data_IF_986221072621
#
_entry.id   IF_986221072621
#
_cell.length_a   1.000
_cell.length_b   1.000
_cell.length_c   1.000
_cell.angle_alpha   90.00
_cell.angle_beta   90.00
_cell.angle_gamma   90.00
#
_symmetry.space_group_name_H-M   'P 1'
#
loop_
_entity.id
_entity.type
_entity.pdbx_description
1 polymer ?
#
# COMPACT_ATOMS: atom_id res chain seq x y z
N UNK A 1 -8.65 -11.10 -6.91
CA UNK A 1 -9.37 -11.10 -7.34
C UNK A 1 -10.45 -12.23 -7.54
N UNK A 2 -11.35 -12.74 -7.35
CA UNK A 2 -12.10 -14.14 -7.80
C UNK A 2 -13.01 -13.81 -9.03
N UNK A 3 -13.61 -12.83 -9.09
CA UNK A 3 -14.86 -12.65 -9.93
C UNK A 3 -14.29 -11.15 -10.63
N UNK A 4 -14.74 -11.37 -11.73
CA UNK A 4 -14.71 -10.03 -12.88
C UNK A 4 -15.74 -9.12 -12.40
N UNK A 5 -15.44 -8.00 -12.46
CA UNK A 5 -16.52 -6.85 -12.51
C UNK A 5 -17.41 -6.79 -11.01
N UNK A 6 -16.84 -7.63 -10.19
CA UNK A 6 -17.09 -7.38 -8.55
C UNK A 6 -16.37 -7.15 -7.57
N UNK A 7 -16.56 -6.44 -6.61
CA UNK A 7 -15.80 -6.32 -5.69
C UNK A 7 -14.54 -7.11 -5.07
N UNK A 8 -13.17 -6.92 -5.00
CA UNK A 8 -12.03 -7.94 -4.62
C UNK A 8 -12.05 -7.73 -3.36
N UNK A 9 -11.72 -9.09 -2.33
CA UNK A 9 -11.45 -9.26 -0.91
C UNK A 9 -9.80 -8.14 -0.73
N UNK A 10 -10.03 -7.18 0.37
CA UNK A 10 -9.23 -6.61 0.59
C UNK A 10 -8.56 -6.59 2.16
N UNK A 11 -7.43 -6.74 2.89
CA UNK A 11 -6.82 -6.43 3.98
C UNK A 11 -6.64 -5.06 4.55
N UNK A 12 -7.26 -4.15 4.80
CA UNK A 12 -7.55 -2.80 5.32
C UNK A 12 -6.57 -3.30 6.74
N UNK A 13 -5.85 -2.50 6.79
CA UNK A 13 -4.79 -2.62 8.03
C UNK A 13 -4.71 -1.41 8.96
N UNK A 14 -4.94 -1.50 9.88
CA UNK A 14 -5.42 -0.60 11.20
C UNK A 14 -3.66 -0.60 11.52
N UNK A 15 -3.51 0.60 11.90
CA UNK A 15 -2.19 0.73 12.84
C UNK A 15 -1.91 2.31 13.52
N UNK A 16 -1.17 1.76 14.88
CA UNK A 16 -1.12 2.90 15.78
C UNK A 16 0.37 2.59 16.50
N UNK A 17 0.97 3.23 17.15
CA UNK A 17 2.20 3.52 17.72
C UNK A 17 1.64 3.73 19.17
N UNK A 18 2.25 3.03 20.54
CA UNK A 18 1.68 3.12 21.93
C UNK A 18 3.63 2.85 22.49
N UNK A 19 3.56 4.06 23.45
CA UNK A 19 4.97 3.75 24.39
C UNK A 19 4.15 3.78 25.96
N UNK A 20 4.70 3.76 26.65
CA UNK A 20 4.45 3.24 28.10
C UNK A 20 2.82 3.51 28.82
N UNK A 21 2.02 2.35 27.83
CA UNK A 21 0.67 2.92 27.89
C UNK A 21 -0.55 3.99 27.59
N UNK A 22 0.53 4.72 26.78
CA UNK A 22 -0.32 6.11 25.72
C UNK A 22 -0.16 5.90 24.23
N UNK A 23 -1.23 6.25 23.80
CA UNK A 23 -1.10 6.34 22.57
C UNK A 23 -0.13 7.85 21.76
N UNK A 24 0.46 7.38 20.58
CA UNK A 24 0.98 8.42 19.92
C UNK A 24 0.76 8.85 18.58
N UNK A 25 0.20 8.71 18.65
CA UNK A 25 -1.31 8.96 17.12
C UNK A 25 -1.89 9.80 17.28
N UNK A 26 -2.20 9.96 18.47
CA UNK A 26 -3.61 11.20 18.45
C UNK A 26 -2.71 12.61 18.76
N UNK A 27 -3.23 13.78 18.16
CA UNK A 27 -2.96 15.13 18.64
C UNK A 27 -4.43 15.78 18.31
N UNK A 28 -5.32 16.70 18.75
CA UNK A 28 -6.40 17.29 18.88
C UNK A 28 -6.42 18.19 18.06
N UNK A 29 -5.22 19.14 17.68
CA UNK A 29 -4.85 19.96 16.77
C UNK A 29 -4.22 19.54 15.01
N UNK A 30 -3.72 18.32 15.38
CA UNK A 30 -3.73 18.08 14.35
C UNK A 30 -4.81 17.55 12.98
N UNK A 31 -4.44 17.59 12.07
CA UNK A 31 -5.00 17.07 10.77
C UNK A 31 -6.32 16.08 10.91
N UNK A 32 -7.17 15.66 11.07
CA UNK A 32 -8.41 14.31 11.35
C UNK A 32 -7.56 14.17 12.86
N UNK A 33 -7.18 15.12 13.97
CA UNK A 33 -7.30 14.59 15.23
C UNK A 33 -5.34 13.56 15.01
N UNK A 34 -4.69 13.63 14.32
CA UNK A 34 -3.20 13.00 14.26
C UNK A 34 -1.95 13.68 14.49
N UNK A 35 -1.33 13.37 15.57
CA UNK A 35 0.02 13.82 16.06
C UNK A 35 0.68 14.40 14.36
N UNK A 36 2.20 15.16 14.68
CA UNK A 36 2.66 14.99 13.54
C UNK A 36 3.62 13.62 13.60
N UNK A 37 3.84 12.56 14.37
CA UNK A 37 4.16 11.43 14.67
C UNK A 37 3.76 10.63 13.45
N UNK A 38 2.51 10.24 13.82
CA UNK A 38 1.35 9.92 12.90
C UNK A 38 1.52 10.29 11.59
N UNK A 39 1.30 11.48 10.88
CA UNK A 39 1.90 12.37 9.71
C UNK A 39 3.39 11.39 8.79
N UNK A 40 4.22 11.42 10.33
CA UNK A 40 5.76 11.23 9.32
C UNK A 40 5.16 9.83 9.26
N UNK A 41 5.07 8.93 9.88
CA UNK A 41 4.56 7.59 9.79
C UNK A 41 3.95 7.07 8.84
N UNK A 42 2.75 8.10 8.18
CA UNK A 42 2.04 7.77 6.59
C UNK A 42 2.72 8.40 6.42
N UNK A 43 3.78 9.34 6.23
CA UNK A 43 5.06 10.04 5.30
C UNK A 43 5.71 8.18 4.76
N UNK A 44 5.75 7.66 5.82
CA UNK A 44 6.93 6.61 5.54
C UNK A 44 6.36 5.33 4.79
N UNK A 45 4.96 5.30 4.88
CA UNK A 45 3.91 4.37 3.83
C UNK A 45 3.91 4.90 3.04
N UNK A 46 3.42 6.19 2.34
CA UNK A 46 3.19 6.63 1.31
C UNK A 46 4.51 6.54 0.19
N UNK A 47 5.54 7.14 0.91
CA UNK A 47 6.80 6.71 0.48
C UNK A 47 8.01 5.67 -0.20
N UNK A 48 7.23 4.40 0.30
CA UNK A 48 7.48 2.92 0.16
C UNK A 48 6.47 2.50 -0.77
N UNK A 49 5.16 3.30 -0.50
CA UNK A 49 3.81 2.62 -1.03
C UNK A 49 4.70 1.44 -2.39
N UNK A 50 5.08 2.10 -2.84
CA UNK A 50 5.81 1.45 -4.29
C UNK A 50 6.51 -0.28 -4.53
N UNK A 51 7.18 0.09 -3.00
CA UNK A 51 8.11 -1.40 -2.68
C UNK A 51 7.39 -2.37 -1.87
N UNK A 52 6.47 -1.59 -1.12
CA UNK A 52 5.52 -2.14 -0.03
C UNK A 52 4.28 -2.76 -0.32
N UNK A 53 4.31 -2.89 -1.98
CA UNK A 53 3.13 -3.57 -2.54
C UNK A 53 3.52 -5.15 -2.70
N UNK A 54 5.10 -5.04 -2.87
CA UNK A 54 5.67 -6.57 -3.09
C UNK A 54 5.69 -7.79 -2.26
N UNK A 55 5.12 -6.98 -0.85
CA UNK A 55 4.64 -7.68 0.28
C UNK A 55 3.31 -7.66 0.58
N UNK A 56 2.43 -6.63 1.04
CA UNK A 56 1.55 -6.03 0.89
C UNK A 56 0.27 -6.68 -0.53
N UNK A 57 0.64 -6.70 -1.31
CA UNK A 57 -0.51 -7.22 -2.49
C UNK A 57 0.69 -8.21 -3.22
N UNK A 58 1.32 -9.58 -2.72
CA UNK A 58 2.46 -10.05 -3.35
C UNK A 58 2.26 -11.11 -4.31
N UNK A 59 1.21 -10.94 -5.45
CA UNK A 59 0.93 -12.14 -6.31
C UNK A 59 0.42 -11.59 -7.69
N UNK A 60 0.06 -12.27 -8.67
CA UNK A 60 -0.10 -11.22 -9.84
C UNK A 60 -1.57 -11.00 -10.13
N UNK A 61 -2.92 -12.00 -9.23
CA UNK A 61 -3.90 -11.62 -8.64
C UNK A 61 -4.32 -10.40 -8.18
N UNK A 62 -3.67 -10.31 -7.08
CA UNK A 62 -3.85 -8.94 -6.29
C UNK A 62 -4.13 -7.81 -6.84
N UNK A 63 -2.71 -7.41 -8.45
CA UNK A 63 -3.12 -6.49 -9.12
C UNK A 63 -4.22 -6.74 -10.07
N UNK A 64 -4.96 -7.64 -9.95
CA UNK A 64 -6.72 -7.77 -11.02
C UNK A 64 -7.66 -6.61 -9.87
N UNK A 65 -7.26 -6.65 -8.12
CA UNK A 65 -7.84 -5.70 -7.15
C UNK A 65 -7.81 -4.44 -7.79
N UNK A 66 -6.56 -4.20 -7.57
CA UNK A 66 -5.50 -3.10 -7.82
C UNK A 66 -5.83 -2.53 -9.05
N UNK A 67 -7.23 -2.04 -9.37
CA UNK A 67 -7.33 -1.49 -11.00
C UNK A 67 -8.64 -0.09 -10.35
N UNK A 68 -8.53 0.70 -10.74
CA UNK A 68 -9.14 2.15 -10.77
C UNK A 68 -10.67 1.38 -10.92
N UNK A 69 -12.02 2.24 -10.24
CA UNK A 69 -13.12 1.55 -10.25
C UNK A 69 -13.97 0.89 -9.24
N UNK A 70 -13.25 0.08 -8.30
CA UNK A 70 -14.24 -0.83 -7.18
C UNK A 70 -13.47 -0.38 -6.23
N UNK A 71 -13.18 1.03 -5.64
CA UNK A 71 -12.71 1.67 -4.04
C UNK A 71 -11.28 1.23 -4.28
N UNK A 72 -10.82 0.83 -5.08
CA UNK A 72 -9.39 0.31 -5.04
C UNK A 72 -8.67 1.38 -4.47
N UNK A 73 -7.78 0.87 -3.81
CA UNK A 73 -6.49 2.32 -2.92
C UNK A 73 -5.46 2.23 -3.84
N UNK A 74 -5.61 2.42 -4.96
CA UNK A 74 -4.39 2.65 -5.66
C UNK A 74 -3.75 4.41 -5.94
N UNK A 75 -4.22 5.03 -5.22
CA UNK A 75 -3.50 6.39 -5.19
C UNK A 75 -3.04 6.15 -3.47
N UNK A 76 -1.29 6.42 -3.68
CA UNK A 76 -0.65 7.08 -2.74
C UNK A 76 -0.85 8.29 -2.13
N UNK A 77 -1.82 8.62 -1.58
CA UNK A 77 -2.46 9.77 -1.30
C UNK A 77 -2.90 9.31 0.42
N UNK A 78 -3.10 10.42 1.56
CA UNK A 78 -3.54 10.22 2.37
C UNK A 78 -4.80 11.28 2.63
N UNK A 79 -6.08 10.46 3.34
CA UNK A 79 -7.62 11.10 3.76
C UNK A 79 -8.08 10.93 5.01
N UNK A 80 -9.16 11.51 5.41
CA UNK A 80 -10.14 11.63 6.49
C UNK A 80 -10.78 10.71 5.95
N UNK A 81 -11.69 11.36 4.78
CA UNK A 81 -12.28 10.65 4.48
C UNK A 81 -12.78 9.46 3.12
N UNK A 82 -11.76 10.23 2.45
CA UNK A 82 -11.97 9.10 0.96
C UNK A 82 -11.16 8.03 1.09
N UNK A 83 -11.86 7.25 0.40
CA UNK A 83 -11.96 5.34 0.43
C UNK A 83 -10.91 5.05 -0.68
N UNK A 84 -10.98 6.11 -1.55
CA UNK A 84 -9.67 5.73 -2.65
C UNK A 84 -8.52 6.00 -2.48
N UNK A 85 -7.83 6.54 -1.49
CA UNK A 85 -6.62 6.84 -0.45
C UNK A 85 -6.10 5.52 -0.22
N UNK A 86 -4.80 5.19 -0.15
CA UNK A 86 -4.16 4.42 0.22
C UNK A 86 -4.11 4.12 2.05
N UNK A 87 -3.83 5.03 2.19
CA UNK A 87 -4.11 6.00 3.98
C UNK A 87 -5.55 6.58 4.15
N UNK A 88 -6.09 5.89 5.16
CA UNK A 88 -7.54 6.68 5.33
C UNK A 88 -7.05 6.90 6.90
N UNK A 89 -8.02 7.74 7.66
CA UNK A 89 -7.62 7.99 9.27
C UNK A 89 -9.42 7.87 9.09
N UNK A 90 -9.73 6.72 10.06
CA UNK A 90 -11.07 6.84 10.90
C UNK A 90 -11.38 8.04 11.58
N UNK A 91 -12.44 8.72 10.94
CA UNK A 91 -13.19 9.84 11.66
C UNK A 91 -14.32 8.90 12.73
N UNK A 92 -14.51 7.92 13.05
CA UNK A 92 -15.60 7.32 14.14
C UNK A 92 -15.62 7.95 15.51
N UNK A 93 -14.31 8.04 16.24
CA UNK A 93 -14.09 8.88 17.37
C UNK A 93 -13.56 9.77 17.70
N UNK A 94 -13.53 10.67 18.78
CA UNK A 94 -12.45 11.56 18.75
C UNK A 94 -11.61 11.28 20.14
N UNK A 95 -11.98 9.88 20.87
CA UNK A 95 -10.75 9.05 22.07
C UNK A 95 -9.94 8.82 21.34
N UNK A 96 -8.71 9.24 22.01
CA UNK A 96 -7.23 9.79 21.80
C UNK A 96 -6.80 8.08 21.61
N UNK A 97 -7.22 6.86 21.91
CA UNK A 97 -6.74 5.47 22.29
C UNK A 97 -7.01 5.07 20.73
N UNK A 98 -8.52 5.46 20.40
CA UNK A 98 -8.55 5.00 19.03
C UNK A 98 -8.36 5.38 17.99
N UNK A 99 -7.63 6.75 17.85
CA UNK A 99 -6.50 6.66 16.61
C UNK A 99 -5.60 6.02 16.21
N UNK A 100 -6.01 6.22 14.66
CA UNK A 100 -5.52 4.94 13.73
C UNK A 100 -5.43 5.48 12.58
N UNK A 101 -4.12 5.09 11.98
CA UNK A 101 -4.38 5.21 10.20
C UNK A 101 -4.54 3.35 9.88
N UNK A 102 -5.42 3.47 8.50
CA UNK A 102 -5.94 1.96 7.62
C UNK A 102 -5.18 2.51 6.45
N UNK A 103 -4.25 1.79 6.23
CA UNK A 103 -3.43 0.86 5.33
C UNK A 103 -4.48 0.18 4.51
N UNK A 104 -4.91 0.51 3.23
CA UNK A 104 -6.31 -0.36 2.56
C UNK A 104 -5.72 -0.78 1.24
N UNK A 105 -3.73 -0.51 0.67
CA UNK A 105 -3.79 -1.59 -0.25
C UNK A 105 -3.58 -2.83 0.08
N UNK A 106 -3.24 -3.68 1.51
CA UNK A 106 -2.72 -4.82 1.35
C UNK A 106 -4.03 -5.69 1.05
N UNK A 107 -3.97 -7.07 0.62
CA UNK A 107 -4.67 -7.54 0.62
C UNK A 107 -4.17 -9.34 1.14
N UNK A 108 -5.43 -10.25 1.06
CA UNK A 108 -5.56 -10.93 2.23
C UNK A 108 -4.34 -12.83 1.37
N UNK A 109 -4.17 -12.28 0.24
CA UNK A 109 -2.86 -13.12 -0.18
C UNK A 109 -1.28 -12.64 0.25
N UNK A 110 -1.38 -11.93 0.94
CA UNK A 110 0.14 -11.39 1.49
C UNK A 110 -0.12 -12.60 2.66
N UNK A 111 1.42 -13.39 3.18
CA UNK A 111 2.03 -13.15 4.44
C UNK A 111 1.92 -12.41 5.30
N UNK A 112 1.04 -12.56 6.47
CA UNK A 112 0.81 -11.30 7.64
C UNK A 112 2.06 -11.20 8.15
N UNK A 113 2.77 -11.79 8.11
CA UNK A 113 4.25 -11.45 9.02
C UNK A 113 4.96 -11.31 8.26
N UNK A 114 5.26 -10.62 6.75
CA UNK A 114 6.24 -10.10 6.56
C UNK A 114 5.37 -8.51 6.01
N UNK A 115 4.26 -9.01 5.67
CA UNK A 115 3.89 -7.66 5.27
C UNK A 115 3.21 -6.92 6.41
N UNK A 116 3.11 -7.19 8.07
CA UNK A 116 2.88 -6.29 9.07
C UNK A 116 4.37 -5.65 8.94
N UNK A 117 5.83 -6.52 8.95
CA UNK A 117 6.79 -5.69 9.22
C UNK A 117 6.94 -5.10 8.02
N UNK A 118 6.90 -5.19 7.03
CA UNK A 118 6.85 -4.37 5.98
C UNK A 118 6.59 -3.00 6.14
N UNK A 119 5.04 -2.64 6.52
CA UNK A 119 4.44 -1.51 6.78
C UNK A 119 5.35 -1.13 8.55
N UNK A 120 5.30 -1.57 9.50
CA UNK A 120 6.22 -0.93 10.22
C UNK A 120 7.38 -0.50 9.73
N UNK A 121 8.31 -1.24 9.60
CA UNK A 121 9.59 -0.30 8.68
C UNK A 121 9.41 0.32 8.20
N UNK A 122 8.35 0.63 7.22
CA UNK A 122 8.18 1.81 6.25
C UNK A 122 7.95 3.24 7.43
N UNK A 123 6.81 2.99 8.15
CA UNK A 123 6.53 4.04 8.84
C UNK A 123 7.22 4.79 9.73
N UNK A 124 8.08 3.38 10.36
CA UNK A 124 9.34 4.11 11.36
C UNK A 124 10.34 4.61 10.37
N UNK A 125 10.73 4.16 9.77
CA UNK A 125 11.99 5.32 8.38
C UNK A 125 10.90 6.34 8.03
N UNK A 126 9.57 6.66 7.71
CA UNK A 126 9.09 7.88 7.51
C UNK A 126 9.13 8.92 9.19
N UNK A 127 8.77 8.46 9.95
CA UNK A 127 9.12 8.69 11.36
C UNK A 127 10.83 9.18 11.66
N UNK A 128 11.75 8.40 11.51
CA UNK A 128 12.81 8.77 11.30
C UNK A 128 13.45 9.84 10.68
N UNK A 129 13.28 9.66 9.27
CA UNK A 129 13.44 10.54 8.43
C UNK A 129 12.59 11.91 8.06
N UNK A 130 11.53 11.78 9.18
CA UNK A 130 10.48 13.29 9.64
C UNK A 130 9.67 13.24 7.64
N UNK A 131 9.61 12.47 7.10
CA UNK A 131 9.04 12.60 5.63
C UNK A 131 7.38 13.06 5.76
N UNK A 132 7.52 14.00 5.17
CA UNK A 132 5.62 14.70 4.86
C UNK A 132 5.27 13.96 3.81
N UNK A 133 4.11 13.21 3.84
CA UNK A 133 3.09 13.17 3.34
C UNK A 133 2.19 13.73 2.37
N UNK A 134 2.70 14.67 2.83
CA UNK A 134 1.84 16.15 1.54
C UNK A 134 0.65 16.72 2.75
N UNK A 135 -0.14 17.24 0.87
CA UNK A 135 -1.37 17.57 1.55
C UNK A 135 -2.28 16.57 1.71
N UNK A 136 -2.94 16.61 2.88
CA UNK A 136 -4.74 15.57 2.58
C UNK A 136 -5.22 15.95 1.23
N UNK A 137 -5.94 14.49 0.68
CA UNK A 137 -6.86 14.68 -0.69
C UNK A 137 -8.12 14.25 0.07
N UNK A 138 -8.73 15.26 0.14
CA UNK A 138 -10.18 15.18 0.72
C UNK A 138 -11.46 15.41 -0.49
N UNK A 139 -10.83 15.29 -1.38
CA UNK A 139 -11.72 14.92 -2.30
C UNK A 139 -12.19 13.69 -3.11
N UNK A 140 -12.98 13.20 -3.79
CA UNK A 140 -13.19 11.94 -4.15
C UNK A 140 -11.87 12.14 -5.34
N UNK A 141 -10.63 10.68 -5.45
CA UNK A 141 -9.90 10.87 -6.83
C UNK A 141 -10.46 10.58 -7.91
N UNK A 142 -11.70 9.58 -7.85
CA UNK A 142 -12.35 9.62 -9.22
C UNK A 142 -12.73 10.47 -10.02
N UNK A 143 -13.13 11.99 -9.15
CA UNK A 143 -13.54 13.14 -10.20
C UNK A 143 -12.25 14.17 -10.40
N UNK A 144 -11.14 13.74 -9.91
CA UNK A 144 -10.09 14.58 -10.03
C UNK A 144 -9.92 14.40 -11.92
N UNK A 145 -9.21 15.44 -12.44
CA UNK A 145 -9.28 16.14 -13.98
C UNK A 145 -8.16 14.90 -14.06
N UNK A 146 -8.06 14.41 -15.78
CA UNK A 146 -6.90 13.89 -15.88
C UNK A 146 -5.13 13.89 -15.85
N UNK A 147 -5.25 15.43 -15.53
CA UNK A 147 -4.07 16.05 -15.47
C UNK A 147 -3.50 16.42 -13.74
N UNK A 148 -4.35 16.24 -13.02
CA UNK A 148 -4.59 16.69 -11.27
C UNK A 148 -4.22 14.66 -10.91
N UNK A 149 -4.71 13.68 -11.63
CA UNK A 149 -4.52 12.36 -11.88
C UNK A 149 -3.48 12.21 -11.82
N UNK A 150 -2.72 12.35 -12.81
CA UNK A 150 -1.13 12.29 -13.38
C UNK A 150 -0.22 12.36 -12.29
N UNK A 151 -0.96 13.52 -11.50
CA UNK A 151 0.69 13.66 -10.32
C UNK A 151 0.22 13.11 -9.05
N UNK A 152 -0.39 12.15 -9.05
CA UNK A 152 -0.48 11.56 -7.56
C UNK A 152 0.16 9.95 -7.72
N UNK A 153 0.70 9.92 -6.95
CA UNK A 153 1.61 9.23 -7.00
C UNK A 153 0.46 7.79 -7.11
N UNK A 154 0.56 6.81 -7.55
CA UNK A 154 0.19 5.08 -7.50
C UNK A 154 1.41 4.03 -6.98
N UNK A 155 0.07 3.34 -6.57
CA UNK A 155 0.77 1.66 -6.10
C UNK A 155 0.85 0.91 -7.74
N UNK A 156 1.75 -0.20 -7.88
CA UNK A 156 2.48 -0.86 -9.08
C UNK A 156 0.64 -0.98 -9.75
N UNK A 157 1.30 -1.15 -11.02
CA UNK A 157 0.10 -2.13 -11.96
C UNK A 157 0.28 -3.24 -12.07
N UNK A 158 1.14 -4.27 -11.69
CA UNK A 158 1.47 -5.57 -11.64
C UNK A 158 2.99 -5.93 -10.32
N UNK A 159 2.33 -6.87 -10.10
CA UNK A 159 3.74 -7.78 -9.23
C UNK A 159 5.34 -7.61 -10.09
N UNK A 160 5.10 -7.08 -11.33
CA UNK A 160 6.92 -7.11 -11.29
C UNK A 160 7.16 -5.67 -11.45
N UNK A 161 6.84 -4.68 -11.38
CA UNK A 161 6.76 -3.54 -11.25
C UNK A 161 7.00 -3.00 -9.57
N UNK A 162 6.20 -4.19 -8.63
CA UNK A 162 6.36 -3.81 -7.44
C UNK A 162 7.62 -4.51 -6.69
N UNK A 163 8.21 -5.73 -7.58
CA UNK A 163 9.63 -6.15 -7.51
C UNK A 163 10.23 -5.39 -7.56
N UNK A 164 10.63 -4.43 -8.95
CA UNK A 164 11.67 -3.97 -9.44
C UNK A 164 11.49 -2.26 -8.57
N UNK A 165 10.60 -2.35 -7.89
CA UNK A 165 10.27 -1.16 -6.79
C UNK A 165 10.88 -1.53 -5.87
N UNK A 166 10.74 -2.79 -5.40
CA UNK A 166 11.84 -3.40 -4.28
C UNK A 166 12.80 -3.37 -4.39
N UNK A 167 13.20 -4.06 -5.24
CA UNK A 167 14.82 -3.80 -5.21
C UNK A 167 15.43 -2.47 -5.54
N UNK A 168 14.59 -1.44 -5.82
CA UNK A 168 15.40 0.08 -5.67
C UNK A 168 14.98 0.66 -4.57
N UNK A 169 14.21 0.51 -3.81
CA UNK A 169 13.94 0.65 -2.42
C UNK A 169 13.36 0.03 -1.40
N UNK A 170 14.62 -0.74 -0.72
CA UNK A 170 14.59 -2.31 0.24
C UNK A 170 15.60 -1.13 1.49
N UNK A 171 16.54 -0.36 1.60
CA UNK A 171 17.22 -0.28 2.38
C UNK A 171 16.19 -0.07 3.79
N UNK A 172 15.01 0.24 3.89
CA UNK A 172 14.29 0.83 5.17
C UNK A 172 13.79 -0.52 5.94
N UNK A 173 13.81 -1.62 4.95
CA UNK A 173 13.87 -3.05 5.52
C UNK A 173 14.92 -3.57 6.08
N UNK A 174 15.85 -3.05 5.43
CA UNK A 174 17.62 -3.92 5.70
C UNK A 174 17.88 -3.08 7.85
N UNK A 175 16.64 -1.65 8.26
CA UNK A 175 17.41 -1.65 9.70
C UNK A 175 16.84 -2.19 10.21
N UNK A 176 17.91 -2.12 11.17
CA UNK A 176 18.16 -3.28 12.61
C UNK A 176 18.30 -4.93 12.30
N UNK A 177 18.46 -5.41 10.89
CA UNK A 177 18.28 -6.74 10.25
C UNK A 177 17.36 -7.02 10.51
N UNK A 178 15.98 -6.53 10.39
CA UNK A 178 14.72 -7.17 10.41
C UNK A 178 14.30 -7.81 9.54
N UNK A 179 14.33 -7.41 8.11
CA UNK A 179 14.94 -7.97 6.99
C UNK A 179 16.41 -8.24 6.51
N UNK A 180 16.60 -9.31 5.96
CA UNK A 180 18.30 -9.34 5.76
C UNK A 180 17.66 -9.44 3.91
N UNK A 181 19.44 -8.92 3.90
CA UNK A 181 19.39 -8.81 2.26
C UNK A 181 19.10 -10.16 1.51
N UNK A 182 19.50 -11.40 2.09
CA UNK A 182 18.81 -12.83 1.63
C UNK A 182 17.36 -13.15 1.28
N UNK A 183 16.44 -12.62 2.53
CA UNK A 183 15.59 -13.08 2.27
C UNK A 183 14.39 -11.77 1.60
N UNK A 184 15.19 -10.63 1.05
CA UNK A 184 14.66 -9.97 -0.41
C UNK A 184 15.17 -10.57 -1.37
N UNK A 185 16.19 -11.30 -1.30
CA UNK A 185 16.58 -11.77 -3.20
C UNK A 185 15.80 -12.75 -3.48
N UNK A 186 15.64 -13.71 -2.38
CA UNK A 186 14.18 -15.17 -2.47
C UNK A 186 13.54 -14.27 -2.75
N UNK A 187 13.09 -13.79 -1.82
CA UNK A 187 11.36 -12.73 -2.06
C UNK A 187 11.13 -12.63 -3.93
N UNK A 188 12.42 -11.67 -3.93
CA UNK A 188 12.16 -11.72 -5.82
C UNK A 188 12.42 -12.50 -6.69
N UNK A 189 13.24 -13.29 -6.74
CA UNK A 189 13.37 -14.84 -7.20
C UNK A 189 11.69 -15.56 -7.48
N UNK A 190 11.87 -16.02 -6.16
CA UNK A 190 10.52 -16.63 -5.87
C UNK A 190 9.66 -15.88 -6.62
N UNK A 191 9.15 -15.02 -6.32
CA UNK A 191 8.20 -14.15 -6.81
C UNK A 191 7.96 -14.02 -8.63
N UNK A 192 8.95 -13.84 -9.12
CA UNK A 192 9.64 -13.95 -10.47
C UNK A 192 9.38 -15.55 -10.82
N UNK A 193 9.81 -15.95 -10.63
CA UNK A 193 10.13 -17.24 -11.46
C UNK A 193 8.90 -18.47 -11.13
N UNK A 194 8.32 -18.45 -9.86
CA UNK A 194 7.23 -19.69 -9.66
C UNK A 194 5.95 -18.81 -9.71
N UNK A 195 5.88 -17.53 -9.80
CA UNK A 195 4.41 -16.55 -9.84
C UNK A 195 4.41 -15.95 -11.24
N UNK A 196 5.25 -15.33 -11.47
CA UNK A 196 5.22 -14.07 -12.87
C UNK A 196 5.43 -14.87 -13.80
N UNK A 197 6.43 -15.81 -13.82
CA UNK A 197 6.86 -16.09 -15.65
C UNK A 197 5.86 -17.45 -15.74
N UNK A 198 5.57 -18.40 -14.71
CA UNK A 198 4.41 -19.21 -14.97
C UNK A 198 3.05 -18.80 -15.85
N UNK A 199 2.34 -17.43 -15.04
CA UNK A 199 1.61 -17.05 -15.64
C UNK A 199 2.02 -16.30 -17.22
N UNK A 200 3.20 -15.71 -17.10
CA UNK A 200 3.87 -14.90 -18.83
C UNK A 200 3.77 -15.98 -20.05
N UNK A 201 3.89 -17.13 -19.60
CA UNK A 201 3.83 -18.40 -20.52
C UNK A 201 2.65 -18.96 -20.93
N UNK A 202 1.56 -18.38 -20.50
CA UNK A 202 0.26 -18.97 -20.41
C UNK A 202 -0.52 -18.20 -21.09
N UNK A 203 -0.58 -18.28 -22.60
CA UNK A 203 -2.29 -17.66 -23.32
C UNK A 203 -3.19 -17.41 -22.68
N UNK A 204 -3.51 -16.13 -22.01
CA UNK A 204 -4.77 -15.98 -21.76
C UNK A 204 -5.65 -16.32 -22.60
N UNK A 205 -7.45 -17.11 -21.97
CA UNK A 205 -8.57 -17.26 -22.44
C UNK A 205 -8.96 -15.66 -23.16
N UNK A 206 -8.80 -14.43 -22.92
CA UNK A 206 -8.82 -13.07 -23.51
C UNK A 206 -8.16 -12.87 -25.01
N UNK A 207 -6.89 -13.64 -25.00
CA UNK A 207 -6.16 -13.18 -26.11
C UNK A 207 -6.70 -14.04 -27.41
N UNK A 208 -7.51 -14.93 -27.31
CA UNK A 208 -8.15 -15.43 -27.90
C UNK A 208 -9.18 -15.30 -28.93
N UNK A 209 -10.18 -14.24 -27.99
CA UNK A 209 -11.24 -13.52 -28.36
C UNK A 209 -10.97 -12.19 -28.55
N UNK A 210 -9.20 -11.16 -28.66
CA UNK A 210 -8.97 -10.31 -29.78
C UNK A 210 -8.41 -10.80 -30.71
N UNK A 211 -7.76 -11.89 -30.48
CA UNK A 211 -6.65 -11.93 -31.81
C UNK A 211 -6.94 -13.69 -32.31
N UNK A 212 -7.87 -14.31 -32.52
CA UNK A 212 -8.06 -15.59 -33.07
C UNK A 212 -7.79 -15.08 -34.69
N UNK A 213 -8.74 -13.96 -35.15
CA UNK A 213 -9.34 -13.64 -36.47
C UNK A 213 -8.31 -12.73 -36.95
N UNK A 214 -6.80 -12.69 -36.47
CA UNK A 214 -5.65 -11.56 -36.81
C UNK A 214 -5.28 -12.19 -38.16
#
# INVERSE_FOLDING_TARGET
KPLFDDNGSGMHTHQSLWKDGKPLFYDKDGYAGTSQLCRWYIGGLLKHGRSLMAFCAPTTNSYKRLVPGYEAPVNLVYSARNRSAAARIPMYTEQPHAKRIEFRPPDTAANPYLAFSAMLMAGLDGIKNKIDPGDPVDRNTYELSAEEAANIPTVPSSLGEALEALEQDHQYLLEGDVFTQDVIDVWIDYKRTAEIDPIRLRPHPWEFHLYFDV
#
